data_IF_327181832649
#
_entry.id   IF_327181832649
#
_cell.length_a   1.000
_cell.length_b   1.000
_cell.length_c   1.000
_cell.angle_alpha   90.00
_cell.angle_beta   90.00
_cell.angle_gamma   90.00
#
_symmetry.space_group_name_H-M   'P 1'
#
loop_
_entity.id
_entity.type
_entity.pdbx_description
1 polymer ?
#
# COMPACT_ATOMS: atom_id res chain seq x y z
N UNK A 1 -12.59 5.71 -15.87
CA UNK A 1 -12.31 4.71 -15.01
C UNK A 1 -10.38 5.33 -14.56
N UNK A 2 -10.26 5.29 -13.03
CA UNK A 2 -9.22 5.20 -12.93
C UNK A 2 -8.91 4.50 -11.54
N UNK A 3 -7.36 3.69 -11.87
CA UNK A 3 -7.55 2.83 -10.55
C UNK A 3 -5.69 3.38 -10.03
N UNK A 4 -5.99 2.98 -8.91
CA UNK A 4 -5.08 3.62 -7.56
C UNK A 4 -4.00 2.39 -7.07
N UNK A 5 -2.71 2.26 -7.33
CA UNK A 5 -2.17 1.13 -6.71
C UNK A 5 -1.92 1.46 -5.32
N UNK A 6 -2.31 0.75 -4.26
CA UNK A 6 -1.43 0.57 -3.00
C UNK A 6 -0.45 -0.19 -2.78
N UNK A 7 0.77 0.61 -2.08
CA UNK A 7 1.90 0.15 -1.83
C UNK A 7 2.52 -1.35 -0.91
N UNK A 8 1.42 -1.71 -0.74
CA UNK A 8 0.92 -3.02 -0.24
C UNK A 8 1.92 -3.85 -0.91
N UNK A 9 2.75 -4.96 -0.35
CA UNK A 9 3.24 -5.52 -1.12
C UNK A 9 2.60 -6.73 -0.12
N UNK A 10 3.87 -7.90 0.04
CA UNK A 10 3.56 -9.22 0.82
C UNK A 10 3.10 -8.98 1.81
N UNK A 11 2.45 -10.13 2.59
CA UNK A 11 2.09 -9.84 3.97
C UNK A 11 3.33 -9.38 4.89
N UNK A 12 3.38 -8.36 5.85
CA UNK A 12 4.74 -8.30 6.70
C UNK A 12 5.90 -7.35 5.57
N UNK A 13 5.71 -6.93 4.61
CA UNK A 13 6.56 -6.03 4.15
C UNK A 13 7.63 -6.54 3.42
N UNK A 14 8.83 -6.21 2.48
CA UNK A 14 8.67 -4.65 3.03
C UNK A 14 7.73 -3.92 1.78
N UNK A 15 7.42 -2.82 1.65
CA UNK A 15 6.73 -1.80 0.82
C UNK A 15 7.06 -2.03 -0.50
N UNK A 16 6.45 -1.95 -1.82
CA UNK A 16 7.10 -2.61 -3.07
C UNK A 16 6.22 -1.22 -3.62
N UNK A 17 7.23 -0.48 -3.99
CA UNK A 17 7.21 0.77 -5.20
C UNK A 17 6.71 0.83 -6.42
N UNK A 18 6.88 -0.81 -7.10
CA UNK A 18 5.89 -1.33 -8.02
C UNK A 18 4.17 -1.12 -8.07
N UNK A 19 3.62 -1.11 -7.32
CA UNK A 19 2.39 -1.25 -6.97
C UNK A 19 2.07 0.63 -6.36
N UNK A 20 2.97 1.46 -6.21
CA UNK A 20 2.72 2.34 -6.17
C UNK A 20 2.48 2.90 -7.54
N UNK A 21 1.18 3.19 -7.89
CA UNK A 21 1.06 3.73 -9.00
C UNK A 21 -1.13 4.64 -9.27
N UNK A 22 -0.75 5.06 -10.40
CA UNK A 22 -1.91 5.53 -10.80
C UNK A 22 -2.39 5.27 -12.10
N UNK A 23 -3.35 4.62 -12.77
CA UNK A 23 -3.86 4.46 -13.86
C UNK A 23 -5.37 4.70 -14.00
N UNK A 24 -5.23 5.14 -15.55
CA UNK A 24 -6.46 5.21 -16.21
C UNK A 24 -6.63 4.50 -17.05
N UNK A 25 -8.37 4.77 -17.72
CA UNK A 25 -8.32 4.06 -19.20
C UNK A 25 -10.07 4.39 -18.77
N UNK A 26 -10.28 4.84 -20.44
CA UNK A 26 -11.15 4.96 -20.94
C UNK A 26 -12.48 3.85 -21.32
N UNK A 27 -13.31 3.80 -20.15
CA UNK A 27 -13.99 2.42 -19.99
C UNK A 27 -14.77 2.44 -21.57
N UNK A 28 -15.15 1.07 -22.09
CA UNK A 28 -15.46 0.59 -23.49
C UNK A 28 -16.83 0.32 -23.17
N UNK A 29 -17.81 0.98 -24.33
CA UNK A 29 -18.94 0.66 -24.51
C UNK A 29 -19.21 -0.68 -24.82
N UNK A 30 -19.65 -1.83 -24.00
CA UNK A 30 -19.83 -3.28 -24.32
C UNK A 30 -18.30 -3.98 -23.97
N UNK A 31 -18.52 -5.41 -24.66
CA UNK A 31 -17.31 -6.06 -24.40
C UNK A 31 -16.08 -5.27 -25.29
N UNK A 32 -15.01 -5.21 -25.47
CA UNK A 32 -13.51 -4.61 -26.54
C UNK A 32 -13.52 -5.71 -27.05
N UNK A 33 -13.55 -5.58 -28.42
CA UNK A 33 -12.98 -6.48 -28.97
C UNK A 33 -10.96 -6.23 -29.53
N UNK A 34 -10.71 -5.39 -28.50
CA UNK A 34 -9.13 -5.24 -27.98
C UNK A 34 -8.85 -5.05 -26.96
N UNK A 35 -7.67 -5.19 -26.42
CA UNK A 35 -7.32 -4.96 -25.17
C UNK A 35 -7.31 -3.17 -24.87
N UNK A 36 -7.89 -3.02 -24.00
CA UNK A 36 -8.07 -1.54 -23.42
C UNK A 36 -6.96 -1.04 -23.00
N UNK A 37 -6.36 0.39 -23.91
CA UNK A 37 -5.38 1.48 -23.42
C UNK A 37 -5.27 1.95 -22.57
N UNK A 38 -4.65 1.66 -21.66
CA UNK A 38 -4.25 2.12 -19.89
C UNK A 38 -3.30 2.90 -19.82
N UNK A 39 -3.34 3.94 -19.80
CA UNK A 39 -2.33 5.44 -18.99
C UNK A 39 -2.03 5.09 -17.67
N UNK A 40 -0.16 4.56 -17.52
CA UNK A 40 0.09 3.85 -16.02
C UNK A 40 1.09 5.41 -15.74
N UNK A 41 0.88 5.59 -15.02
CA UNK A 41 1.61 6.63 -14.03
C UNK A 41 2.18 6.06 -12.83
N UNK A 42 3.83 6.09 -12.76
CA UNK A 42 4.69 5.30 -11.42
C UNK A 42 5.37 6.27 -10.67
N UNK A 43 5.24 7.62 -10.12
CA UNK A 43 5.87 7.97 -9.08
C UNK A 43 6.05 7.78 -7.62
N UNK A 44 6.84 6.60 -8.02
CA UNK A 44 7.05 5.42 -6.70
C UNK A 44 7.47 6.54 -5.44
N UNK A 45 6.39 6.01 -4.58
CA UNK A 45 5.91 6.56 -3.44
C UNK A 45 5.88 7.83 -3.04
N UNK A 46 5.77 8.04 -4.10
CA UNK A 46 5.01 10.00 -3.99
C UNK A 46 3.76 10.43 -3.58
N UNK A 47 2.68 9.39 -3.68
CA UNK A 47 1.50 9.81 -3.22
C UNK A 47 1.60 9.35 -1.53
N UNK A 48 2.86 8.21 -1.10
CA UNK A 48 2.85 7.41 0.08
C UNK A 48 3.35 9.05 0.90
N UNK A 49 4.34 9.66 0.46
CA UNK A 49 4.91 10.70 0.89
C UNK A 49 3.84 11.95 0.97
N UNK A 50 3.13 12.39 -0.15
CA UNK A 50 2.02 13.20 0.33
C UNK A 50 1.09 12.98 1.38
N UNK A 51 0.75 11.81 1.06
CA UNK A 51 -0.37 11.79 2.39
C UNK A 51 0.49 11.56 3.70
N UNK A 52 1.47 10.84 3.95
CA UNK A 52 2.11 11.13 5.24
C UNK A 52 2.45 12.70 5.38
N UNK A 53 3.00 13.61 4.77
CA UNK A 53 3.26 14.72 4.77
C UNK A 53 1.46 15.09 5.54
N UNK A 54 0.59 14.95 4.74
CA UNK A 54 -1.01 15.45 5.25
C UNK A 54 -1.08 15.03 6.58
N UNK A 55 -0.77 13.74 7.18
CA UNK A 55 -0.98 13.16 8.17
C UNK A 55 -0.04 13.68 9.17
N UNK A 56 1.13 13.92 9.23
CA UNK A 56 1.72 14.35 9.86
C UNK A 56 1.74 16.08 10.48
N UNK A 57 1.32 16.83 9.56
CA UNK A 57 0.74 18.12 9.59
C UNK A 57 -0.96 18.02 10.15
N UNK A 58 -1.09 17.34 10.23
CA UNK A 58 -3.18 16.83 11.00
C UNK A 58 -2.84 16.74 12.02
N UNK A 59 -1.88 16.63 12.45
CA UNK A 59 -1.88 16.21 13.84
C UNK A 59 -2.74 15.36 14.89
N UNK A 60 -3.43 14.43 13.78
CA UNK A 60 -4.68 13.68 14.61
C UNK A 60 -3.76 12.49 15.40
N UNK A 61 -4.28 12.56 16.22
CA UNK A 61 -3.62 10.77 17.28
C UNK A 61 -4.29 9.59 16.07
N UNK A 62 -2.52 9.43 15.69
CA UNK A 62 -3.19 8.06 14.93
C UNK A 62 -2.32 6.69 15.62
N UNK A 63 -3.01 5.93 15.20
CA UNK A 63 -2.63 4.55 15.89
C UNK A 63 -1.30 3.84 15.86
N UNK A 64 -0.89 3.72 16.71
CA UNK A 64 0.49 3.74 17.05
C UNK A 64 1.17 2.59 15.89
N UNK A 65 2.10 2.16 14.58
CA UNK A 65 2.93 1.42 14.36
C UNK A 65 3.67 0.82 15.40
N UNK A 66 3.29 -0.76 15.13
CA UNK A 66 4.24 -1.56 16.34
C UNK A 66 5.56 -1.78 15.68
N UNK A 67 6.73 -1.59 16.83
CA UNK A 67 7.99 -1.30 16.19
C UNK A 67 8.37 -2.76 15.31
N UNK A 68 7.78 -3.58 15.05
CA UNK A 68 8.07 -5.15 14.16
C UNK A 68 8.01 -4.22 12.58
N UNK A 69 6.47 -3.63 12.66
CA UNK A 69 5.85 -3.35 11.71
C UNK A 69 6.66 -1.74 11.23
N UNK A 70 7.12 -1.67 12.04
CA UNK A 70 7.77 0.36 11.32
C UNK A 70 9.05 -0.42 10.87
N UNK A 71 9.96 -1.80 11.65
CA UNK A 71 10.76 -1.99 10.57
C UNK A 71 10.84 -2.69 9.71
N UNK A 72 9.70 -3.55 9.62
CA UNK A 72 9.80 -4.54 7.96
C UNK A 72 9.16 -3.71 6.72
N UNK A 73 8.14 -2.59 7.67
CA UNK A 73 7.00 -1.83 5.79
C UNK A 73 8.36 -0.30 5.54
N UNK A 74 8.79 -0.02 7.10
CA UNK A 74 9.26 1.42 6.64
C UNK A 74 11.09 1.52 6.67
N UNK A 75 11.55 0.61 7.92
CA UNK A 75 12.82 0.81 7.48
C UNK A 75 13.71 -0.05 6.50
N UNK A 76 13.06 -1.45 6.64
CA UNK A 76 13.25 -2.26 5.22
C UNK A 76 13.48 -1.97 4.15
N UNK A 77 12.05 -1.05 3.23
CA UNK A 77 11.71 -0.40 2.63
C UNK A 77 13.05 0.30 2.09
N UNK A 78 13.17 1.58 2.75
CA UNK A 78 13.74 2.38 2.77
C UNK A 78 15.69 1.97 2.58
N UNK A 79 15.96 0.96 3.97
CA UNK A 79 17.49 0.33 3.44
C UNK A 79 17.68 -0.32 2.26
N UNK A 80 16.62 -0.81 1.74
CA UNK A 80 16.38 -1.95 0.31
C UNK A 80 16.74 -0.87 -1.01
N UNK A 81 15.86 0.28 -0.77
CA UNK A 81 15.74 1.50 -1.80
C UNK A 81 17.29 1.77 -1.48
N UNK A 82 17.98 2.44 -0.85
CA UNK A 82 19.36 2.94 -0.55
C UNK A 82 20.26 2.01 -0.83
N UNK A 83 20.54 0.92 -0.30
CA UNK A 83 21.44 -0.22 -0.90
C UNK A 83 21.23 -0.33 -2.53
N UNK A 84 20.21 -0.26 -3.13
CA UNK A 84 19.68 -0.11 -4.73
C UNK A 84 20.18 0.49 -5.29
N UNK A 85 20.67 2.08 -4.60
CA UNK A 85 20.74 3.61 -5.11
C UNK A 85 19.10 4.03 -5.58
N UNK A 86 18.46 3.85 -5.23
CA UNK A 86 17.26 4.56 -5.99
C UNK A 86 16.35 5.28 -5.28
N UNK A 87 16.39 6.43 -6.51
CA UNK A 87 15.92 7.53 -6.09
C UNK A 87 14.65 8.01 -5.18
N UNK A 88 13.75 7.17 -5.22
CA UNK A 88 12.40 6.95 -4.37
C UNK A 88 12.53 6.76 -3.25
N UNK A 89 14.27 6.40 -2.23
CA UNK A 89 14.35 5.94 -1.53
C UNK A 89 14.22 6.93 -0.24
N UNK A 90 14.34 8.28 -0.78
CA UNK A 90 14.79 9.14 0.00
C UNK A 90 12.82 10.13 0.25
N UNK A 91 11.73 8.96 -0.74
CA UNK A 91 10.83 10.06 -0.23
C UNK A 91 9.86 9.03 1.11
N UNK A 92 10.92 8.02 1.40
CA UNK A 92 10.11 7.23 2.70
C UNK A 92 11.40 7.53 3.69
N UNK A 93 10.71 8.52 4.93
CA UNK A 93 11.10 9.06 5.86
C UNK A 93 10.95 8.23 7.48
N UNK A 94 11.75 8.11 8.34
CA UNK A 94 11.46 7.56 9.39
C UNK A 94 10.59 8.41 10.35
N UNK A 95 9.69 7.48 10.27
CA UNK A 95 7.95 7.74 11.21
C UNK A 95 7.04 7.62 10.05
N UNK A 96 7.29 7.28 9.23
CA UNK A 96 6.20 7.26 8.21
C UNK A 96 4.90 5.66 8.82
N UNK A 97 3.87 5.78 8.19
CA UNK A 97 3.28 5.11 8.37
C UNK A 97 2.81 4.41 6.79
N UNK A 98 3.11 2.81 6.56
CA UNK A 98 2.67 2.44 5.05
C UNK A 98 1.08 2.77 5.23
N UNK A 99 0.57 3.32 4.05
CA UNK A 99 -0.75 3.71 3.49
C UNK A 99 -1.24 2.57 2.68
N UNK A 100 -2.34 2.05 3.60
CA UNK A 100 -3.35 0.69 2.82
C UNK A 100 -4.55 1.52 2.54
N UNK A 101 -4.81 1.64 0.90
CA UNK A 101 -5.96 2.11 0.46
C UNK A 101 -7.06 1.35 0.17
N UNK A 102 -8.24 1.19 1.23
CA UNK A 102 -9.23 -0.03 0.74
C UNK A 102 -10.46 0.83 -0.73
N UNK A 103 -10.96 2.16 -0.79
CA UNK A 103 -11.92 2.56 -1.59
C UNK A 103 -11.50 3.84 -2.44
N UNK A 104 -11.75 4.20 -3.60
CA UNK A 104 -11.69 5.26 -4.17
C UNK A 104 -13.00 5.91 -4.90
N UNK A 105 -13.38 6.85 -4.86
CA UNK A 105 -14.44 7.44 -5.67
C UNK A 105 -13.75 8.86 -5.55
N UNK A 106 -14.33 9.83 -6.70
CA UNK A 106 -14.46 10.64 -7.29
C UNK A 106 -15.95 11.52 -6.30
N UNK A 107 -15.93 12.74 -6.06
CA UNK A 107 -16.28 14.15 -5.46
C UNK A 107 -16.98 14.49 -7.10
N UNK A 108 -18.23 15.32 -6.19
CA UNK A 108 -18.84 16.19 -7.32
C UNK A 108 -18.00 17.25 -7.93
N UNK A 109 -16.53 17.52 -7.34
CA UNK A 109 -15.80 18.94 -8.01
C UNK A 109 -14.29 18.27 -8.96
N UNK A 110 -14.94 16.87 -8.76
CA UNK A 110 -13.66 15.85 -9.78
C UNK A 110 -12.44 15.81 -8.74
N UNK A 111 -12.08 16.47 -7.44
CA UNK A 111 -11.61 15.60 -6.30
C UNK A 111 -11.56 13.99 -6.25
N UNK A 112 -10.26 13.39 -5.77
CA UNK A 112 -10.34 12.46 -5.44
C UNK A 112 -10.24 11.81 -3.89
N UNK A 113 -11.61 11.02 -3.89
CA UNK A 113 -11.41 10.61 -2.62
C UNK A 113 -11.04 8.92 -2.04
N UNK A 114 -10.14 8.95 -1.35
CA UNK A 114 -9.47 8.05 -1.26
C UNK A 114 -10.17 7.23 0.81
N UNK A 115 -10.04 6.46 1.07
CA UNK A 115 -10.78 5.30 1.90
C UNK A 115 -9.47 4.66 2.31
N UNK A 116 -8.91 4.58 3.39
CA UNK A 116 -7.47 4.05 3.95
C UNK A 116 -7.72 2.99 5.16
N UNK A 117 -7.53 1.76 4.66
CA UNK A 117 -7.72 0.80 5.52
C UNK A 117 -6.86 0.79 6.94
N UNK A 118 -5.69 1.47 6.78
CA UNK A 118 -4.66 1.83 7.83
C UNK A 118 -3.90 3.26 6.37
N UNK A 119 -3.53 4.15 7.49
CA UNK A 119 -3.44 4.43 8.87
C UNK A 119 -5.13 4.86 9.03
N UNK A 120 -4.84 4.35 10.59
CA UNK A 120 -6.61 4.99 10.86
C UNK A 120 -6.63 5.52 12.52
N UNK A 121 -6.88 6.18 12.96
CA UNK A 121 -6.88 7.11 14.58
C UNK A 121 -6.63 6.11 15.20
N UNK A 122 -6.48 6.81 16.17
CA UNK A 122 -5.60 6.32 18.20
C UNK A 122 -7.08 4.91 18.45
N UNK A 123 -7.87 5.93 18.66
CA UNK A 123 -9.07 5.25 18.51
C UNK A 123 -9.56 4.13 17.42
N UNK A 124 -8.93 4.09 16.35
CA UNK A 124 -9.79 3.00 15.48
C UNK A 124 -10.37 3.25 14.38
N UNK A 125 -10.97 4.89 14.22
CA UNK A 125 -11.65 5.55 13.31
C UNK A 125 -11.27 5.27 11.80
N UNK A 126 -11.75 5.03 10.40
CA UNK A 126 -11.40 5.38 9.21
C UNK A 126 -10.82 6.49 9.19
N UNK A 127 -9.95 6.61 8.04
CA UNK A 127 -9.41 8.47 7.74
C UNK A 127 -9.71 8.10 6.20
N UNK A 128 -9.80 9.18 5.76
CA UNK A 128 -10.34 9.68 4.14
C UNK A 128 -9.49 10.81 3.98
N UNK A 129 -8.72 10.60 2.91
CA UNK A 129 -7.88 11.24 2.30
C UNK A 129 -8.56 12.02 0.94
N UNK A 130 -8.80 13.43 0.99
CA UNK A 130 -9.12 14.28 -0.92
C UNK A 130 -7.66 14.60 -1.12
N UNK A 131 -7.49 14.40 -2.22
CA UNK A 131 -7.15 14.44 -3.53
C UNK A 131 -7.22 15.32 -4.45
N UNK A 132 -6.70 16.40 -4.79
CA UNK A 132 -6.78 17.70 -5.83
C UNK A 132 -5.67 17.15 -7.00
N UNK A 133 -6.09 17.74 -8.24
CA UNK A 133 -5.29 17.83 -9.32
C UNK A 133 -4.75 16.60 -10.21
N UNK A 134 -6.01 15.10 -9.63
CA UNK A 134 -5.23 13.65 -9.81
C UNK A 134 -4.88 13.79 -11.63
N UNK A 135 -5.78 14.47 -12.36
CA UNK A 135 -5.87 14.88 -14.31
C UNK A 135 -4.33 14.95 -14.35
N UNK A 136 -3.55 16.42 -13.56
CA UNK A 136 -2.46 16.51 -14.01
C UNK A 136 -1.11 15.65 -14.02
N UNK A 137 -1.81 14.26 -13.06
CA UNK A 137 -0.13 13.55 -13.13
C UNK A 137 -0.40 12.46 -14.42
N UNK A 138 -1.42 12.90 -15.66
CA UNK A 138 -1.26 12.38 -16.52
C UNK A 138 -0.48 13.51 -17.50
N UNK A 139 -0.42 14.51 -17.46
CA UNK A 139 -0.63 15.59 -18.70
C UNK A 139 1.08 16.21 -18.60
N UNK A 140 1.94 15.76 -17.58
CA UNK A 140 3.30 16.21 -17.58
C UNK A 140 4.02 15.28 -16.35
N UNK A 141 5.38 14.92 -16.63
CA UNK A 141 5.97 14.12 -15.29
C UNK A 141 6.24 14.81 -14.48
N UNK A 142 6.14 14.45 -13.28
CA UNK A 142 6.85 15.31 -12.31
C UNK A 142 5.56 16.02 -11.52
N UNK A 143 4.51 16.28 -12.40
CA UNK A 143 3.10 16.69 -11.81
C UNK A 143 2.64 15.14 -10.62
N UNK A 144 2.12 15.86 -9.50
CA UNK A 144 1.69 15.12 -8.59
C UNK A 144 0.45 15.23 -8.15
N UNK A 145 -0.90 14.52 -7.57
CA UNK A 145 -1.87 15.04 -6.64
C UNK A 145 -1.38 15.79 -5.08
N UNK A 146 -2.70 16.45 -5.06
CA UNK A 146 -2.05 17.29 -3.63
C UNK A 146 -2.87 17.17 -3.14
N UNK A 147 -2.72 16.24 -1.40
CA UNK A 147 -3.66 15.89 -0.06
C UNK A 147 -4.41 17.61 0.05
N UNK A 148 -5.82 17.59 -0.11
CA UNK A 148 -6.39 18.62 0.41
C UNK A 148 -6.75 18.56 1.18
N UNK A 149 -7.15 17.85 1.98
CA UNK A 149 -8.07 17.39 3.44
C UNK A 149 -7.38 15.71 3.64
N UNK A 150 -7.53 15.82 5.23
CA UNK A 150 -7.40 14.86 5.90
C UNK A 150 -8.96 14.34 7.09
N UNK A 151 -9.67 13.71 6.53
CA UNK A 151 -10.91 13.77 7.23
C UNK A 151 -10.75 12.27 8.38
N UNK A 152 -11.65 12.15 9.44
CA UNK A 152 -11.94 11.36 10.00
C UNK A 152 -13.50 10.71 9.47
N UNK A 153 -13.52 9.58 10.01
CA UNK A 153 -15.06 8.78 10.01
C UNK A 153 -15.49 8.98 11.12
N UNK A 154 -16.53 9.28 11.77
CA UNK A 154 -17.25 9.35 12.88
C UNK A 154 -18.45 9.03 12.35
N UNK A 155 -19.24 8.21 12.87
CA UNK A 155 -20.14 7.16 12.51
C UNK A 155 -21.20 8.18 12.09
N UNK A 156 -21.41 9.73 12.32
CA UNK A 156 -22.24 10.52 12.31
C UNK A 156 -22.16 11.15 10.69
N UNK A 157 -20.71 11.19 9.94
CA UNK A 157 -20.77 11.61 8.67
C UNK A 157 -21.43 11.36 7.95
N UNK A 158 -22.18 12.32 7.19
CA UNK A 158 -23.18 12.59 5.74
C UNK A 158 -22.05 12.85 5.14
N UNK A 159 -21.42 11.80 3.81
CA UNK A 159 -21.37 11.85 2.81
C UNK A 159 -22.04 12.13 1.32
N UNK A 160 -22.40 13.45 1.87
CA UNK A 160 -23.67 13.79 1.12
C UNK A 160 -23.05 15.24 0.46
N UNK A 161 -23.33 15.76 -0.88
CA UNK A 161 -23.01 16.84 -1.75
C UNK A 161 -23.30 18.22 -0.81
N UNK A 162 -22.45 18.84 -0.36
CA UNK A 162 -22.67 20.10 0.24
C UNK A 162 -23.45 21.35 -0.53
N UNK A 163 -24.84 21.04 -0.38
CA UNK A 163 -25.71 22.25 -0.26
C UNK A 163 -25.39 23.20 1.04
N UNK A 164 -24.78 24.71 0.79
CA UNK A 164 -24.68 25.56 2.19
C UNK A 164 -25.75 25.78 2.52
N UNK A 165 -25.85 25.60 3.92
CA UNK A 165 -26.25 27.25 4.27
C UNK A 165 -26.23 27.02 6.23
N UNK A 166 -25.55 27.68 7.07
CA UNK A 166 -24.96 27.87 8.31
C UNK A 166 -26.35 28.39 9.13
N UNK A 167 -26.77 27.68 10.34
CA UNK A 167 -26.82 28.11 10.76
C UNK A 167 -26.77 27.20 12.46
N UNK A 168 -26.29 27.91 13.45
CA UNK A 168 -25.66 27.55 14.78
C UNK A 168 -26.91 26.64 14.94
N UNK A 169 -26.73 25.66 16.33
CA UNK A 169 -27.44 25.46 17.36
C UNK A 169 -26.62 24.29 18.13
N UNK A 170 -26.04 24.18 19.13
CA UNK A 170 -25.64 23.34 20.22
C UNK A 170 -27.27 22.60 20.47
N UNK A 171 -26.58 21.87 21.09
CA UNK A 171 -26.99 21.33 22.71
C UNK A 171 -25.88 20.54 23.17
N UNK A 172 -25.92 20.88 24.12
CA UNK A 172 -25.63 19.99 25.63
C UNK A 172 -25.09 18.52 25.46
N UNK A 173 -24.14 18.32 26.78
CA UNK A 173 -23.19 16.99 27.30
C UNK A 173 -24.91 15.88 27.86
N UNK A 174 -25.02 14.68 28.04
CA UNK A 174 -25.45 13.91 28.52
C UNK A 174 -24.58 12.72 28.28
N UNK A 175 -23.92 12.29 29.77
CA UNK A 175 -22.91 11.49 29.68
C UNK A 175 -23.93 10.41 29.93
N UNK A 176 -23.77 8.85 29.15
CA UNK A 176 -24.02 7.76 30.01
C UNK A 176 -22.96 6.48 29.50
N UNK A 177 -22.04 6.56 30.24
CA UNK A 177 -21.09 5.39 30.74
C UNK A 177 -21.97 3.88 30.03
N UNK A 178 -21.58 3.33 29.00
CA UNK A 178 -21.95 1.49 29.14
C UNK A 178 -20.51 0.88 28.36
N UNK A 179 -19.93 0.53 28.83
CA UNK A 179 -18.75 -1.18 28.62
C UNK A 179 -19.56 -1.52 27.72
N UNK A 180 -19.01 -1.87 26.58
CA UNK A 180 -19.24 -2.89 25.83
C UNK A 180 -17.86 -4.06 25.15
N UNK A 181 -17.76 -5.33 25.91
CA UNK A 181 -16.69 -5.96 25.93
C UNK A 181 -16.19 -6.15 24.02
N UNK A 182 -15.64 -6.10 23.84
CA UNK A 182 -14.81 -6.99 22.94
C UNK A 182 -14.58 -8.51 22.30
N UNK A 183 -15.29 -8.61 21.61
CA UNK A 183 -15.25 -10.13 21.15
C UNK A 183 -13.51 -10.62 21.14
N UNK A 184 -13.25 -11.59 21.95
CA UNK A 184 -12.01 -12.11 21.32
C UNK A 184 -12.05 -12.87 20.40
N UNK A 185 -11.72 -13.26 19.30
CA UNK A 185 -11.55 -14.19 18.41
C UNK A 185 -11.78 -13.97 16.82
N UNK A 186 -10.62 -14.03 15.81
CA UNK A 186 -10.83 -14.79 14.85
C UNK A 186 -9.52 -15.47 14.49
N UNK A 187 -9.67 -16.54 14.33
CA UNK A 187 -9.15 -18.07 14.11
C UNK A 187 -8.47 -17.33 12.00
N UNK A 188 -7.66 -17.16 11.66
CA UNK A 188 -7.40 -17.84 10.21
C UNK A 188 -7.04 -18.96 9.97
N UNK A 189 -8.84 -19.02 9.15
CA UNK A 189 -8.62 -20.29 8.35
C UNK A 189 -7.42 -20.50 7.02
N UNK A 190 -6.40 -20.88 7.87
CA UNK A 190 -5.74 -21.78 6.83
C UNK A 190 -6.65 -22.49 5.94
N UNK A 191 -6.41 -22.33 4.60
CA UNK A 191 -6.60 -22.93 3.32
C UNK A 191 -5.90 -24.57 3.65
N UNK A 192 -6.61 -25.87 3.41
CA UNK A 192 -5.95 -26.95 3.18
C UNK A 192 -5.31 -26.67 1.67
N UNK A 193 -3.66 -27.07 2.17
CA UNK A 193 -2.93 -27.50 0.86
C UNK A 193 -3.38 -28.80 0.00
N UNK A 194 -3.78 -28.40 -1.61
CA UNK A 194 -4.11 -29.59 -1.82
C UNK A 194 -3.13 -30.62 -2.13
N UNK A 195 -3.37 -32.19 -1.60
CA UNK A 195 -2.14 -33.19 -1.39
C UNK A 195 -2.08 -33.40 -2.73
N UNK A 196 -0.58 -34.05 -2.52
CA UNK A 196 0.10 -34.68 -3.70
C UNK A 196 -0.30 -36.18 -3.46
N UNK A 197 -1.45 -37.01 -4.44
CA UNK A 197 -1.67 -38.42 -4.62
C UNK A 197 -0.32 -38.70 -5.16
N UNK A 198 0.17 -40.02 -4.70
CA UNK A 198 0.89 -40.60 -5.15
C UNK A 198 0.47 -42.49 -5.09
N UNK A 199 0.23 -42.85 -6.48
CA UNK A 199 0.48 -44.50 -6.64
C UNK A 199 -0.13 -44.29 -8.29
N UNK A 200 0.80 -44.93 -9.19
CA UNK A 200 1.87 -45.71 -9.23
C UNK A 200 1.90 -46.67 -10.40
N UNK A 201 3.26 -47.08 -11.21
CA UNK A 201 4.22 -48.09 -11.96
C UNK A 201 3.56 -47.47 -13.26
N UNK A 202 4.28 -47.81 -14.42
CA UNK A 202 5.50 -48.87 -14.08
C UNK A 202 6.25 -48.80 -15.50
N UNK A 203 7.56 -49.44 -15.20
CA UNK A 203 8.64 -50.28 -16.33
C UNK A 203 9.69 -48.98 -17.17
N UNK A 204 10.86 -49.99 -16.86
CA UNK A 204 11.72 -49.41 -18.25
C UNK A 204 12.96 -48.58 -17.82
N UNK A 205 14.09 -49.60 -17.26
CA UNK A 205 15.23 -49.95 -17.75
C UNK A 205 16.19 -48.84 -18.36
N UNK A 206 17.50 -48.30 -17.75
CA UNK A 206 18.77 -49.05 -17.23
C UNK A 206 19.75 -47.92 -17.42
N UNK A 207 20.78 -48.14 -16.15
CA UNK A 207 21.97 -47.28 -16.18
C UNK A 207 22.18 -46.63 -15.03
N UNK A 208 23.67 -47.18 -14.61
CA UNK A 208 24.34 -48.06 -13.25
C UNK A 208 25.12 -46.15 -13.15
N UNK A 209 24.88 -45.94 -11.78
CA UNK A 209 26.21 -45.16 -11.07
C UNK A 209 27.48 -45.14 -11.70
N UNK A 210 28.66 -44.46 -10.65
CA UNK A 210 27.99 -43.19 -9.45
C UNK A 210 29.27 -42.19 -9.45
N UNK A 211 28.83 -41.09 -8.59
CA UNK A 211 29.68 -40.10 -8.65
C UNK A 211 31.22 -39.86 -8.45
N UNK A 212 31.43 -38.12 -8.13
CA UNK A 212 32.95 -37.80 -7.35
C UNK A 212 32.41 -36.63 -7.32
N UNK A 213 32.33 -36.74 -5.67
CA UNK A 213 33.22 -35.46 -4.58
C UNK A 213 34.50 -35.36 -4.80
N UNK A 214 35.18 -33.99 -4.71
CA UNK A 214 36.46 -33.38 -3.75
C UNK A 214 36.81 -32.89 -4.99
N UNK A 215 37.95 -31.75 -5.15
CA UNK A 215 38.11 -31.53 -3.69
C UNK A 215 38.62 -29.59 -4.01
N UNK A 216 38.75 -28.50 -2.73
CA UNK A 216 39.57 -27.62 -3.28
C UNK A 216 41.09 -27.90 -3.50
N UNK A 217 41.92 -26.87 -4.34
CA UNK A 217 43.39 -27.24 -4.34
C UNK A 217 43.45 -25.23 -4.17
N UNK A 218 44.04 -25.09 -2.90
CA UNK A 218 44.60 -23.80 -2.68
C UNK A 218 46.33 -23.66 -3.58
N UNK A 219 46.27 -22.29 -3.68
CA UNK A 219 47.81 -22.01 -4.02
C UNK A 219 47.90 -20.32 -4.91
N UNK A 220 48.41 -19.20 -4.34
CA UNK A 220 49.33 -18.19 -3.72
C UNK A 220 49.78 -17.99 -5.01
N UNK A 221 49.41 -16.44 -5.34
CA UNK A 221 50.64 -15.39 -5.32
C UNK A 221 51.80 -15.54 -6.38
N UNK A 222 52.68 -14.66 -6.82
CA UNK A 222 52.49 -13.42 -6.81
C UNK A 222 53.26 -12.53 -8.35
N UNK A 223 54.18 -12.14 -8.55
CA UNK A 223 53.56 -10.63 -8.90
C UNK A 223 54.40 -10.04 -10.20
N UNK A 224 53.89 -8.83 -10.83
CA UNK A 224 54.67 -7.61 -11.42
C UNK A 224 55.40 -7.70 -12.66
N UNK A 225 55.56 -6.80 -13.23
CA UNK A 225 56.20 -6.20 -14.30
C UNK A 225 56.15 -6.19 -15.82
N UNK A 226 55.54 -5.19 -16.73
CA UNK A 226 56.22 -4.73 -17.65
C UNK A 226 54.92 -4.01 -18.53
#
# INVERSE_FOLDING_TARGET
MYLIGSQFGRPGGPLESRRSFLARFREPRGAPDKAVRMEVVRDRFRLHRAINDALAASRLPLARLSEKASRNFIRRTRTLGRRRHKAWADRILPGDLPINIEGAAFDDRGGLVLGLRFPVTASGQPIIVELQEVKGAFRSPGWWPVVRAIRVLTGRDRLGPRSGSATSSCPVTTSTSSAASIPSSWTMHRRPRPGRSSTGSAVGLEGRRPRRCRRASSAASDPASA
#
